data_IF_564176111248
#
_entry.id   IF_564176111248
#
_cell.length_a   1.000
_cell.length_b   1.000
_cell.length_c   1.000
_cell.angle_alpha   90.00
_cell.angle_beta   90.00
_cell.angle_gamma   90.00
#
_symmetry.space_group_name_H-M   'P 1'
#
loop_
_entity.id
_entity.type
_entity.pdbx_description
1 polymer ?
#
# COMPACT_ATOMS: atom_id res chain seq x y z
N UNK A 1 14.97 14.33 11.03
CA UNK A 1 14.57 15.27 10.46
C UNK A 1 13.45 14.37 9.18
N UNK A 2 12.69 14.23 9.12
CA UNK A 2 11.91 13.19 8.34
C UNK A 2 12.83 13.80 6.34
N UNK A 3 12.40 14.82 6.03
CA UNK A 3 13.12 15.33 5.05
C UNK A 3 14.44 14.97 4.61
N UNK A 4 15.20 15.47 5.57
CA UNK A 4 17.07 15.08 5.41
C UNK A 4 17.12 13.38 5.84
N UNK A 5 16.04 12.79 5.96
CA UNK A 5 16.62 11.11 6.25
C UNK A 5 16.04 10.74 4.87
N UNK A 6 14.88 11.55 4.21
CA UNK A 6 14.62 11.14 2.80
C UNK A 6 15.47 11.37 1.76
N UNK A 7 15.96 12.83 1.45
CA UNK A 7 16.81 13.15 1.06
C UNK A 7 18.32 12.03 1.09
N UNK A 8 18.51 11.93 2.12
CA UNK A 8 19.78 10.51 1.93
C UNK A 8 19.49 9.56 1.51
N UNK A 9 18.55 9.04 2.05
CA UNK A 9 17.77 7.85 1.20
C UNK A 9 17.46 8.45 -0.33
N UNK A 10 17.34 8.87 -1.08
CA UNK A 10 17.36 9.32 -2.10
C UNK A 10 18.64 9.01 -3.10
N UNK A 11 20.08 9.59 -2.13
CA UNK A 11 21.06 9.68 -2.53
C UNK A 11 21.85 8.19 -2.57
N UNK A 12 21.05 7.36 -1.46
CA UNK A 12 21.92 5.95 -0.61
C UNK A 12 21.77 5.12 -1.05
N UNK A 13 20.66 4.74 -1.26
CA UNK A 13 19.80 3.66 -1.31
C UNK A 13 19.77 4.09 -2.52
N UNK A 14 19.69 2.15 -3.18
CA UNK A 14 19.23 1.90 -4.28
C UNK A 14 17.86 1.10 -4.31
N UNK A 15 17.14 1.72 -5.42
CA UNK A 15 15.68 0.89 -5.68
C UNK A 15 15.16 -0.70 -5.13
N UNK A 16 14.24 -0.77 -4.01
CA UNK A 16 14.38 -2.70 -4.10
C UNK A 16 13.18 -2.80 -4.75
N UNK A 17 12.93 -4.07 -5.80
CA UNK A 17 12.25 -4.64 -6.21
C UNK A 17 11.48 -5.44 -5.41
N UNK A 18 10.48 -5.68 -5.07
CA UNK A 18 9.40 -6.88 -4.38
C UNK A 18 9.29 -7.54 -5.70
N UNK A 19 9.20 -8.56 -5.18
CA UNK A 19 8.20 -9.93 -6.40
C UNK A 19 6.72 -9.10 -5.82
N UNK A 20 6.51 -8.89 -4.63
CA UNK A 20 5.02 -8.97 -3.94
C UNK A 20 4.62 -7.94 -4.85
N UNK A 21 3.06 -7.94 -4.47
CA UNK A 21 2.04 -6.65 -5.09
C UNK A 21 0.40 -7.33 -4.27
N UNK A 22 0.07 -6.30 -4.21
CA UNK A 22 -1.41 -6.19 -3.34
C UNK A 22 -2.26 -6.22 -3.95
N UNK A 23 -3.13 -7.57 -4.22
CA UNK A 23 -5.06 -7.10 -4.98
C UNK A 23 -5.89 -7.12 -3.93
N UNK A 24 -6.86 -6.15 -4.58
CA UNK A 24 -7.45 -5.75 -3.65
C UNK A 24 -9.08 -5.53 -4.42
N UNK A 25 -10.40 -5.58 -3.64
CA UNK A 25 -11.67 -5.01 -3.85
C UNK A 25 -12.40 -4.49 -3.37
N UNK A 26 -12.78 -3.35 -3.42
CA UNK A 26 -13.55 -2.08 -2.83
C UNK A 26 -14.94 -2.80 -2.78
N UNK A 27 -15.51 -3.28 -1.13
CA UNK A 27 -16.66 -3.18 -1.37
C UNK A 27 -17.83 -2.42 -1.39
N UNK A 28 -17.26 -1.18 -1.14
CA UNK A 28 -18.40 0.01 -1.69
C UNK A 28 -18.61 0.05 -3.32
N UNK A 29 -17.61 -0.34 -4.23
CA UNK A 29 -17.90 -0.45 -5.78
C UNK A 29 -17.45 -1.46 -6.11
N UNK A 30 -18.65 -2.48 -5.85
CA UNK A 30 -18.62 -4.28 -5.81
C UNK A 30 -18.23 -4.51 -7.61
N UNK A 31 -18.66 -3.21 -8.44
CA UNK A 31 -18.82 -3.33 -10.01
C UNK A 31 -17.44 -3.05 -10.65
N UNK A 32 -16.50 -2.36 -9.82
CA UNK A 32 -14.96 -2.19 -10.13
C UNK A 32 -14.19 -3.40 -10.30
N UNK A 33 -13.59 -3.40 -11.14
CA UNK A 33 -12.27 -4.70 -11.39
C UNK A 33 -11.66 -4.43 -10.09
N UNK A 34 -11.12 -5.83 -9.69
CA UNK A 34 -9.69 -5.32 -8.32
C UNK A 34 -8.65 -4.73 -8.81
N UNK A 35 -8.34 -4.05 -8.10
CA UNK A 35 -7.17 -3.03 -8.12
C UNK A 35 -5.86 -3.75 -7.63
N UNK A 36 -5.02 -3.60 -8.23
CA UNK A 36 -3.27 -4.07 -8.11
C UNK A 36 -2.38 -2.72 -7.21
N UNK A 37 -2.07 -2.81 -6.15
CA UNK A 37 -0.95 -2.07 -5.51
C UNK A 37 0.08 -2.81 -5.96
N UNK A 38 1.01 -1.72 -6.38
CA UNK A 38 2.56 -2.44 -6.32
C UNK A 38 3.38 -1.32 -5.71
N UNK A 39 4.13 -1.24 -4.40
CA UNK A 39 4.91 -1.03 -3.64
C UNK A 39 5.93 -0.34 -4.39
N UNK A 40 6.26 0.83 -4.30
CA UNK A 40 7.48 2.10 -5.04
C UNK A 40 8.70 1.26 -4.93
N UNK A 41 9.53 1.10 -5.25
CA UNK A 41 10.65 0.48 -5.41
C UNK A 41 11.92 1.50 -4.15
N UNK A 42 12.02 2.97 -4.34
CA UNK A 42 12.44 3.89 -3.52
C UNK A 42 11.85 3.30 -1.96
N UNK A 43 10.64 3.05 -1.96
CA UNK A 43 9.71 3.43 -0.58
C UNK A 43 10.01 2.13 0.34
N UNK A 44 10.08 0.77 -0.87
CA UNK A 44 10.70 -0.31 -0.53
C UNK A 44 12.27 -0.29 0.37
N UNK A 45 12.78 0.35 -0.49
CA UNK A 45 14.73 0.92 0.39
C UNK A 45 14.32 1.00 1.53
N UNK A 46 13.11 2.20 1.52
CA UNK A 46 13.17 2.91 3.08
C UNK A 46 12.87 2.14 3.94
N UNK A 47 11.91 1.17 3.57
CA UNK A 47 11.24 0.53 4.72
C UNK A 47 12.32 -0.52 5.07
N UNK A 48 12.72 -1.06 4.35
CA UNK A 48 13.84 -2.41 4.51
C UNK A 48 14.78 -1.29 5.14
N UNK A 49 15.58 -0.59 4.80
CA UNK A 49 16.86 0.21 6.03
C UNK A 49 16.56 0.46 7.06
N UNK A 50 15.15 1.09 7.21
CA UNK A 50 14.87 1.71 9.03
C UNK A 50 15.47 2.67 9.11
N UNK A 51 15.13 3.45 10.16
CA UNK A 51 15.24 4.54 10.85
C UNK A 51 15.22 5.98 9.65
N UNK A 52 14.56 5.84 8.62
CA UNK A 52 13.15 6.54 7.51
C UNK A 52 11.98 6.94 7.42
N UNK A 53 11.10 6.10 7.52
CA UNK A 53 10.00 6.36 7.59
C UNK A 53 9.18 6.46 8.94
N UNK A 54 8.13 6.90 8.92
CA UNK A 54 7.39 7.24 10.46
C UNK A 54 6.35 5.89 10.78
N UNK A 55 5.92 6.40 11.58
CA UNK A 55 4.97 5.18 11.96
C UNK A 55 3.94 5.22 10.78
N UNK A 56 2.85 4.12 10.67
CA UNK A 56 1.76 4.14 9.78
C UNK A 56 0.70 5.19 10.53
N UNK A 57 0.80 5.38 11.50
CA UNK A 57 -0.33 6.25 12.47
C UNK A 57 0.14 7.40 11.81
N UNK A 58 1.33 7.97 11.52
CA UNK A 58 1.44 9.23 11.43
C UNK A 58 0.93 9.81 9.79
N UNK A 59 0.86 8.78 9.22
CA UNK A 59 0.19 8.99 7.61
C UNK A 59 -1.93 9.27 7.86
N UNK A 60 -2.06 7.95 8.82
CA UNK A 60 -3.63 8.48 8.81
C UNK A 60 -3.97 9.43 9.85
N UNK A 61 -3.51 10.20 10.91
CA UNK A 61 -3.41 11.43 11.23
C UNK A 61 -3.54 12.48 10.13
N UNK A 62 -2.32 12.08 9.33
CA UNK A 62 -2.60 13.22 7.98
C UNK A 62 -3.60 13.11 7.35
N UNK A 63 -3.85 12.28 6.71
CA UNK A 63 -5.45 12.07 6.35
C UNK A 63 -6.02 12.77 6.77
N UNK A 64 -6.47 12.90 8.05
CA UNK A 64 -7.98 13.03 8.57
C UNK A 64 -7.49 15.21 9.06
N UNK A 65 -6.62 15.51 8.83
CA UNK A 65 -6.30 16.32 8.76
C UNK A 65 -6.10 16.97 7.44
N UNK A 66 -5.90 16.51 5.92
CA UNK A 66 -6.40 17.03 5.20
C UNK A 66 -7.51 17.24 5.01
N UNK A 67 -8.58 16.24 5.60
CA UNK A 67 -9.94 16.19 5.36
C UNK A 67 -10.44 17.62 5.76
N UNK A 68 -10.24 18.04 6.73
CA UNK A 68 -10.45 19.54 7.45
C UNK A 68 -10.49 20.74 6.29
N UNK A 69 -11.07 21.31 6.54
CA UNK A 69 -11.92 22.45 5.84
C UNK A 69 -10.58 23.85 5.75
N UNK A 70 -10.02 23.75 6.91
CA UNK A 70 -9.11 24.56 7.95
C UNK A 70 -7.93 24.17 7.53
N UNK A 71 -7.53 22.97 6.73
CA UNK A 71 -6.40 22.40 6.51
C UNK A 71 -5.11 23.30 6.30
N UNK A 72 -4.14 23.19 6.59
CA UNK A 72 -3.17 24.41 6.19
C UNK A 72 -1.77 23.52 6.01
N UNK A 73 -1.41 23.34 4.40
CA UNK A 73 -0.52 22.65 3.78
C UNK A 73 1.18 22.51 4.94
N UNK A 74 1.41 23.28 5.75
CA UNK A 74 3.00 23.39 6.36
C UNK A 74 2.68 22.08 7.32
N UNK A 75 1.49 22.24 7.90
CA UNK A 75 0.96 21.29 9.18
C UNK A 75 1.04 19.68 8.81
N UNK A 76 1.34 19.52 7.26
CA UNK A 76 1.50 18.14 6.98
C UNK A 76 3.19 18.27 7.35
N UNK A 77 3.92 18.89 7.05
CA UNK A 77 5.50 18.53 6.78
C UNK A 77 5.79 18.81 8.30
N UNK A 78 5.00 19.17 9.68
CA UNK A 78 5.47 19.53 10.86
C UNK A 78 5.15 18.05 11.32
N UNK A 79 3.87 17.31 11.30
CA UNK A 79 3.66 16.08 11.54
C UNK A 79 4.45 15.23 11.79
N UNK A 80 5.14 14.95 9.76
CA UNK A 80 5.96 13.94 9.61
C UNK A 80 7.00 13.96 10.31
N UNK A 81 7.48 15.75 10.12
CA UNK A 81 8.87 15.36 10.49
C UNK A 81 9.14 15.70 12.59
N UNK A 82 8.42 15.54 13.15
CA UNK A 82 8.63 15.27 14.38
C UNK A 82 8.15 13.88 14.25
N UNK A 83 7.80 13.09 13.91
CA UNK A 83 7.80 11.76 14.01
C UNK A 83 8.92 10.65 13.96
N UNK A 84 9.51 9.77 15.11
CA UNK A 84 10.62 9.34 15.28
C UNK A 84 10.22 8.39 13.96
N UNK A 85 11.20 8.20 13.95
CA UNK A 85 11.41 6.70 12.32
C UNK A 85 11.37 5.65 12.80
N UNK A 86 10.84 4.88 12.49
CA UNK A 86 10.14 2.86 13.14
C UNK A 86 11.51 2.37 12.49
N UNK A 87 11.76 1.37 12.87
CA UNK A 87 13.03 0.46 12.71
C UNK A 87 12.97 -0.38 11.25
N UNK A 88 13.91 -1.00 10.72
CA UNK A 88 14.24 -1.88 9.59
C UNK A 88 12.79 -2.66 9.78
N UNK A 89 12.37 -2.88 8.70
CA UNK A 89 11.39 -3.75 8.48
C UNK A 89 11.42 -5.06 7.56
N UNK A 90 10.88 -6.40 7.95
CA UNK A 90 11.36 -7.36 6.99
C UNK A 90 10.16 -7.12 5.86
N UNK A 91 10.45 -7.61 4.29
CA UNK A 91 9.52 -7.12 3.53
C UNK A 91 8.48 -7.35 3.56
N UNK A 92 7.95 -9.19 4.37
CA UNK A 92 6.39 -8.67 4.44
C UNK A 92 5.66 -7.66 5.69
N UNK A 93 6.67 -7.77 6.58
CA UNK A 93 6.11 -6.11 7.35
C UNK A 93 5.90 -5.17 6.88
N UNK A 94 6.96 -4.48 5.68
CA UNK A 94 6.92 -3.44 4.98
C UNK A 94 5.23 -3.81 3.86
N UNK A 95 5.24 -4.87 3.27
CA UNK A 95 3.80 -4.77 2.71
C UNK A 95 2.26 -4.11 3.75
N UNK A 96 2.55 -5.03 4.46
CA UNK A 96 1.88 -5.09 5.57
C UNK A 96 1.58 -3.28 5.95
N UNK A 97 2.72 -2.70 6.37
CA UNK A 97 2.63 -1.06 5.85
C UNK A 97 1.93 -0.31 5.23
N UNK A 98 2.10 -0.86 3.76
CA UNK A 98 1.77 -0.41 2.66
C UNK A 98 0.32 -0.57 2.46
N UNK A 99 -0.03 -1.60 3.04
CA UNK A 99 -1.51 -1.96 3.08
C UNK A 99 -2.18 -1.29 4.10
N UNK A 100 -1.89 -1.10 5.01
CA UNK A 100 -2.50 0.11 5.73
C UNK A 100 -2.14 1.20 5.86
N UNK A 101 -1.13 1.83 5.40
CA UNK A 101 -0.81 3.01 4.31
C UNK A 101 -1.59 3.31 3.43
N UNK A 102 -1.79 2.85 1.99
CA UNK A 102 -2.26 2.90 0.91
C UNK A 102 -3.97 2.31 0.57
N UNK A 103 -4.18 1.32 1.24
CA UNK A 103 -5.01 1.07 0.71
C UNK A 103 -6.52 1.35 2.20
N UNK A 104 -7.71 1.18 1.68
CA UNK A 104 -8.85 2.04 2.24
C UNK A 104 -9.27 1.18 3.83
N UNK A 105 -8.68 1.45 5.28
CA UNK A 105 -9.12 0.75 5.97
C UNK A 105 -10.09 0.06 5.96
N UNK A 106 -11.14 0.06 5.61
CA UNK A 106 -13.17 -0.55 5.43
C UNK A 106 -12.62 -2.18 4.36
N UNK A 107 -11.29 -1.99 3.83
CA UNK A 107 -11.19 -3.03 3.06
C UNK A 107 -10.24 -3.96 3.53
N UNK A 108 -9.32 -3.72 4.56
CA UNK A 108 -8.40 -4.59 5.43
C UNK A 108 -8.96 -4.64 6.80
N UNK A 109 -9.15 -3.30 7.75
CA UNK A 109 -9.76 -3.31 9.10
C UNK A 109 -10.70 -4.74 9.38
N UNK A 110 -12.23 -5.11 9.33
CA UNK A 110 -12.92 -5.38 9.40
C UNK A 110 -12.95 -6.90 8.19
N UNK A 111 -12.13 -7.12 7.77
CA UNK A 111 -12.02 -8.22 7.07
C UNK A 111 -12.22 -9.51 7.56
N UNK A 112 -13.42 -10.04 7.18
CA UNK A 112 -13.53 -11.74 7.56
C UNK A 112 -12.96 -13.11 6.58
N UNK A 113 -12.03 -12.95 6.77
CA UNK A 113 -11.15 -14.90 6.18
C UNK A 113 -12.17 -16.04 6.27
N UNK A 114 -12.74 -15.54 7.09
CA UNK A 114 -14.14 -17.17 6.63
C UNK A 114 -15.07 -16.56 5.27
N UNK A 115 -14.86 -15.62 4.95
CA UNK A 115 -15.87 -15.28 3.38
C UNK A 115 -14.76 -15.06 2.44
N UNK A 116 -15.29 -14.26 1.42
CA UNK A 116 -15.00 -14.06 0.23
C UNK A 116 -13.05 -13.06 0.56
N UNK A 117 -12.14 -13.30 -0.29
CA UNK A 117 -11.06 -12.33 0.44
C UNK A 117 -11.17 -11.42 -0.68
N UNK A 118 -11.35 -10.32 0.08
CA UNK A 118 -11.10 -8.88 -0.49
C UNK A 118 -9.73 -8.25 -0.89
N UNK A 119 -9.00 -8.69 0.13
CA UNK A 119 -7.36 -8.49 -0.49
C UNK A 119 -6.55 -10.02 -0.04
N UNK A 120 -5.27 -10.11 -1.31
CA UNK A 120 -4.35 -10.69 -0.94
C UNK A 120 -3.17 -10.32 -1.18
N UNK A 121 -2.13 -10.88 -0.91
CA UNK A 121 -0.80 -10.60 -0.88
C UNK A 121 -0.04 -11.59 -2.30
N UNK A 122 0.14 -11.51 -3.28
CA UNK A 122 0.37 -12.06 -4.19
C UNK A 122 1.80 -12.04 -5.00
N UNK A 123 2.86 -12.44 -6.04
CA UNK A 123 3.45 -12.23 -6.47
C UNK A 123 2.88 -11.69 -8.08
N UNK A 124 4.14 -10.88 -8.68
CA UNK A 124 3.91 -10.32 -9.84
C UNK A 124 3.60 -11.35 -10.97
N UNK A 125 4.16 -12.68 -10.86
CA UNK A 125 3.75 -13.95 -11.99
C UNK A 125 2.31 -14.51 -11.21
N UNK A 126 2.21 -14.54 -10.12
CA UNK A 126 0.31 -14.90 -10.09
C UNK A 126 -0.52 -13.93 -11.02
N UNK A 127 -0.15 -12.37 -11.30
CA UNK A 127 -0.78 -11.61 -11.97
C UNK A 127 -1.17 -12.36 -13.50
N UNK A 128 -2.57 -12.20 -13.90
CA UNK A 128 -2.51 -12.47 -15.48
C UNK A 128 -1.06 -11.59 -16.88
N UNK A 129 -1.45 -12.42 -17.19
CA UNK A 129 0.44 -11.97 -18.47
C UNK A 129 -0.33 -11.02 -19.34
N UNK A 130 -1.23 -11.08 -19.56
CA UNK A 130 -2.21 -9.62 -20.29
C UNK A 130 -3.06 -8.92 -19.46
N UNK A 131 -2.94 -7.72 -20.22
CA UNK A 131 -4.01 -6.73 -19.22
C UNK A 131 -5.20 -6.23 -20.01
N UNK A 132 -5.54 -7.35 -21.21
CA UNK A 132 -6.44 -6.85 -22.69
C UNK A 132 -7.50 -6.88 -21.10
N UNK A 133 -8.03 -7.93 -20.51
CA UNK A 133 -9.23 -7.65 -20.06
C UNK A 133 -9.19 -7.26 -18.23
N UNK A 134 -7.91 -6.40 -18.21
CA UNK A 134 -8.21 -5.97 -17.51
C UNK A 134 -9.16 -4.79 -16.10
N UNK A 135 -10.16 -4.78 -16.92
CA UNK A 135 -11.46 -4.12 -15.92
C UNK A 135 -12.29 -5.63 -15.65
N UNK A 136 -11.81 -6.78 -16.01
CA UNK A 136 -12.68 -7.62 -15.71
C UNK A 136 -11.92 -8.23 -14.23
N UNK A 137 -11.36 -8.56 -14.49
CA UNK A 137 -10.22 -8.62 -12.82
C UNK A 137 -10.81 -8.45 -12.15
N UNK A 138 -11.16 -10.01 -11.13
CA UNK A 138 -11.72 -10.95 -9.89
C UNK A 138 -10.78 -11.32 -9.07
N UNK A 139 -10.86 -11.32 -7.64
CA UNK A 139 -9.90 -11.85 -6.72
C UNK A 139 -10.98 -13.42 -6.86
N UNK A 140 -10.06 -14.67 -6.78
CA UNK A 140 -11.06 -15.78 -6.87
C UNK A 140 -10.79 -15.80 -5.34
N UNK A 141 -11.36 -17.40 -4.70
CA UNK A 141 -11.35 -18.09 -3.30
C UNK A 141 -10.07 -18.71 -3.30
N UNK A 142 -9.12 -18.73 -4.21
CA UNK A 142 -8.10 -19.78 -4.16
C UNK A 142 -6.79 -18.55 -4.19
N UNK A 143 -7.22 -17.35 -3.81
CA UNK A 143 -6.00 -15.98 -3.97
C UNK A 143 -5.47 -15.83 -4.86
N UNK A 144 -5.99 -16.10 -6.07
CA UNK A 144 -5.56 -15.77 -7.73
C UNK A 144 -6.47 -14.72 -8.33
N UNK A 145 -5.81 -14.16 -9.08
CA UNK A 145 -6.58 -13.58 -9.80
C UNK A 145 -7.48 -14.12 -11.16
N UNK A 146 -8.67 -13.83 -11.12
CA UNK A 146 -9.25 -14.49 -12.31
C UNK A 146 -9.88 -13.08 -13.53
N UNK A 147 -10.07 -13.61 -14.78
CA UNK A 147 -10.32 -12.88 -15.62
C UNK A 147 -11.64 -13.29 -15.74
N UNK A 148 -12.71 -12.48 -16.02
CA UNK A 148 -14.35 -12.38 -15.89
C UNK A 148 -14.43 -13.25 -17.60
N UNK A 149 -14.86 -14.66 -17.85
CA UNK A 149 -15.24 -14.79 -19.00
C UNK A 149 -16.51 -14.08 -19.82
N UNK A 150 -15.66 -13.22 -20.78
CA UNK A 150 -16.26 -12.55 -21.66
C UNK A 150 -17.59 -13.42 -22.25
N UNK A 151 -18.18 -13.67 -21.93
CA UNK A 151 -19.49 -14.66 -23.16
C UNK A 151 -19.84 -14.08 -24.34
#
# INVERSE_FOLDING_TARGET
HLWDRLCWAKEKLEPYRTEYCVVWEDPETPDEPAKVTHPDPNWMACALQGGILPPVEAYWELKKDEAKPDFVKHTRGYLLHNTKPIEAMTEERAIEYLIMKDIPQHVWKDYDKANKPRMVICTKQQLPSTRVWRNAWKINEELTIQKEKVA
#
